data_IF_131127119940
#
_entry.id   IF_131127119940
#
_cell.length_a   1.000
_cell.length_b   1.000
_cell.length_c   1.000
_cell.angle_alpha   90.00
_cell.angle_beta   90.00
_cell.angle_gamma   90.00
#
_symmetry.space_group_name_H-M   'P 1'
#
loop_
_entity.id
_entity.type
_entity.pdbx_description
1 polymer ?
#
# COMPACT_ATOMS: atom_id res chain seq x y z
N UNK A 1 -6.81 -18.05 8.07
CA UNK A 1 -6.65 -17.93 6.24
C UNK A 1 -6.15 -16.42 6.36
N UNK A 2 -5.08 -16.43 6.29
CA UNK A 2 -4.18 -14.58 6.49
C UNK A 2 -3.65 -14.52 8.08
N UNK A 3 -2.39 -14.37 7.96
CA UNK A 3 -1.79 -14.23 9.09
C UNK A 3 -1.66 -12.63 9.34
N UNK A 4 -1.88 -11.78 8.77
CA UNK A 4 -1.89 -10.34 9.06
C UNK A 4 -2.33 -9.84 10.49
N UNK A 5 -2.31 -8.47 10.86
CA UNK A 5 -2.90 -7.82 12.31
C UNK A 5 -4.17 -8.10 12.40
N UNK A 6 -5.09 -8.58 11.74
CA UNK A 6 -6.34 -8.75 12.45
C UNK A 6 -6.16 -10.45 12.65
N UNK A 7 -5.59 -11.50 11.35
CA UNK A 7 -5.86 -12.43 11.88
C UNK A 7 -4.66 -13.40 13.02
N UNK A 8 -3.44 -12.53 13.10
CA UNK A 8 -3.11 -13.11 14.14
C UNK A 8 -3.72 -12.38 15.57
N UNK A 9 -4.78 -11.19 15.56
CA UNK A 9 -5.25 -11.09 16.49
C UNK A 9 -6.34 -12.24 17.27
N UNK A 10 -7.01 -12.69 15.77
CA UNK A 10 -7.94 -13.78 16.12
C UNK A 10 -7.37 -14.50 16.84
N UNK A 11 -6.06 -15.22 16.07
CA UNK A 11 -5.29 -16.78 16.73
C UNK A 11 -5.12 -16.26 18.51
N UNK A 12 -4.18 -15.37 18.48
CA UNK A 12 -4.32 -14.93 19.78
C UNK A 12 -5.29 -15.21 21.06
N UNK A 13 -6.20 -14.74 20.71
CA UNK A 13 -8.00 -14.94 21.38
C UNK A 13 -8.50 -16.31 21.31
N UNK A 14 -8.55 -17.01 20.14
CA UNK A 14 -8.54 -18.25 19.92
C UNK A 14 -7.92 -19.30 20.92
N UNK A 15 -7.17 -18.95 20.76
CA UNK A 15 -5.65 -19.99 21.84
C UNK A 15 -5.94 -19.48 23.31
N UNK A 16 -6.41 -17.93 23.78
CA UNK A 16 -7.05 -18.03 25.21
C UNK A 16 -8.23 -19.05 25.63
N UNK A 17 -9.13 -19.23 24.49
CA UNK A 17 -10.15 -20.50 24.73
C UNK A 17 -9.63 -21.21 24.59
N UNK A 18 -8.76 -21.74 24.67
CA UNK A 18 -8.18 -23.12 24.83
C UNK A 18 -8.05 -23.64 23.43
N UNK A 19 -7.82 -23.25 22.14
CA UNK A 19 -8.30 -23.95 20.84
C UNK A 19 -6.63 -24.39 20.27
N UNK A 20 -6.50 -24.96 19.39
CA UNK A 20 -5.19 -25.28 18.47
C UNK A 20 -5.69 -24.54 17.82
N UNK A 21 -4.33 -23.65 17.16
CA UNK A 21 -4.44 -22.89 15.83
C UNK A 21 -3.25 -23.01 15.05
N UNK A 22 -3.77 -23.37 13.54
CA UNK A 22 -2.84 -22.76 13.11
C UNK A 22 -3.15 -22.08 11.79
N UNK A 23 -2.50 -21.50 11.27
CA UNK A 23 -2.77 -20.54 9.95
C UNK A 23 -1.71 -20.87 8.86
N UNK A 24 -2.23 -20.36 7.60
CA UNK A 24 -1.81 -20.43 6.45
C UNK A 24 -1.63 -18.99 5.83
N UNK A 25 -0.87 -18.55 5.44
CA UNK A 25 -0.18 -17.29 4.96
C UNK A 25 1.37 -16.99 4.49
N UNK A 26 0.97 -17.15 2.69
CA UNK A 26 2.55 -17.25 2.02
C UNK A 26 3.16 -16.07 2.19
N UNK A 27 2.77 -15.08 2.60
CA UNK A 27 3.64 -13.62 2.78
C UNK A 27 3.56 -13.74 4.46
N UNK A 28 3.50 -14.43 5.51
CA UNK A 28 3.67 -14.29 6.77
C UNK A 28 5.08 -14.59 7.20
N UNK A 29 6.21 -14.50 7.89
CA UNK A 29 7.36 -14.90 8.38
C UNK A 29 7.16 -16.06 9.48
N UNK A 30 7.29 -17.03 9.39
CA UNK A 30 7.68 -17.89 10.32
C UNK A 30 7.37 -17.67 11.89
N UNK A 31 8.89 -16.78 11.78
CA UNK A 31 8.70 -16.88 13.48
C UNK A 31 7.53 -15.53 13.70
N UNK A 32 6.95 -14.59 13.27
CA UNK A 32 5.46 -14.01 13.74
C UNK A 32 4.94 -15.13 14.33
N UNK A 33 4.54 -16.61 13.17
CA UNK A 33 3.55 -17.66 14.38
C UNK A 33 4.36 -18.29 15.52
N UNK A 34 5.46 -18.68 15.41
CA UNK A 34 6.41 -19.23 16.49
C UNK A 34 5.99 -18.31 17.88
N UNK A 35 6.56 -16.93 17.80
CA UNK A 35 6.20 -16.12 19.08
C UNK A 35 5.09 -16.20 19.76
N UNK A 36 3.99 -16.38 19.29
CA UNK A 36 2.67 -16.88 19.54
C UNK A 36 2.25 -17.99 19.56
N UNK A 37 3.25 -19.34 19.50
CA UNK A 37 2.98 -20.68 19.35
C UNK A 37 1.74 -21.01 18.09
N UNK A 38 1.83 -20.66 17.16
CA UNK A 38 1.09 -20.64 15.99
C UNK A 38 1.43 -21.09 14.96
N UNK A 39 1.02 -22.06 14.17
CA UNK A 39 1.89 -23.29 13.31
C UNK A 39 1.73 -22.38 11.89
N UNK A 40 2.42 -22.16 11.08
CA UNK A 40 1.89 -21.42 9.49
C UNK A 40 2.30 -22.87 8.53
N UNK A 41 1.08 -23.15 8.33
CA UNK A 41 1.00 -24.68 7.45
C UNK A 41 0.03 -24.25 6.28
N UNK A 42 1.04 -25.23 4.90
CA UNK A 42 -0.14 -24.75 3.61
C UNK A 42 -0.92 -24.95 3.70
N UNK A 43 -1.67 -24.58 3.06
CA UNK A 43 -3.34 -24.03 2.42
C UNK A 43 -3.94 -25.27 2.33
N UNK A 44 -3.71 -26.41 2.11
CA UNK A 44 -4.19 -27.90 1.85
C UNK A 44 -4.43 -27.94 2.94
N UNK A 45 -3.27 -28.60 3.87
CA UNK A 45 -3.15 -28.57 5.40
C UNK A 45 -4.01 -28.01 6.29
N UNK A 46 -4.12 -26.87 6.39
CA UNK A 46 -4.92 -25.82 6.76
C UNK A 46 -6.74 -26.37 6.80
N UNK A 47 -6.89 -26.30 5.56
CA UNK A 47 -8.53 -26.54 5.14
C UNK A 47 -8.75 -28.06 5.58
N UNK A 48 -7.45 -29.02 5.12
CA UNK A 48 -8.39 -30.59 5.84
C UNK A 48 -8.30 -30.63 7.14
N UNK A 49 -8.02 -30.42 7.99
CA UNK A 49 -7.66 -30.32 9.35
C UNK A 49 -8.20 -29.42 10.18
N UNK A 50 -8.55 -28.45 9.71
CA UNK A 50 -9.81 -27.25 10.20
C UNK A 50 -11.33 -27.63 10.60
N UNK A 51 -11.85 -27.31 11.67
CA UNK A 51 -13.21 -27.48 12.02
C UNK A 51 -13.39 -26.02 11.97
N UNK A 52 -12.81 -25.16 12.44
CA UNK A 52 -13.32 -23.84 12.35
C UNK A 52 -12.31 -22.82 11.03
N UNK A 53 -12.87 -22.68 10.34
CA UNK A 53 -11.88 -21.96 9.32
C UNK A 53 -12.34 -20.26 9.18
N UNK A 54 -11.84 -19.31 9.85
CA UNK A 54 -11.55 -17.33 9.70
C UNK A 54 -10.48 -17.24 8.79
N UNK A 55 -11.55 -16.88 7.78
CA UNK A 55 -10.89 -15.45 6.84
C UNK A 55 -10.35 -14.56 7.26
N UNK A 56 -9.18 -14.21 7.04
CA UNK A 56 -8.60 -12.73 6.83
C UNK A 56 -7.46 -12.54 6.00
N UNK A 57 -7.97 -12.76 5.12
CA UNK A 57 -6.91 -12.80 3.77
C UNK A 57 -7.38 -11.82 2.80
N UNK A 58 -6.92 -10.92 2.29
CA UNK A 58 -7.36 -9.24 1.38
C UNK A 58 -8.00 -10.29 0.16
N UNK A 59 -9.01 -8.90 -0.59
CA UNK A 59 -9.27 -9.92 -1.81
C UNK A 59 -8.34 -9.51 -2.97
N UNK A 60 -7.68 -10.35 -3.87
CA UNK A 60 -6.81 -10.24 -4.95
C UNK A 60 -6.93 -11.14 -5.86
N UNK A 61 -6.88 -10.94 -7.26
CA UNK A 61 -6.96 -12.38 -8.02
C UNK A 61 -6.52 -13.81 -7.86
N UNK A 62 -5.30 -13.90 -6.80
CA UNK A 62 -4.62 -15.31 -6.25
C UNK A 62 -5.78 -15.62 -5.39
N UNK A 63 -6.32 -14.47 -4.45
CA UNK A 63 -7.65 -14.95 -3.54
C UNK A 63 -9.28 -15.08 -3.80
N UNK A 64 -9.26 -14.91 -5.03
CA UNK A 64 -10.52 -14.31 -5.61
C UNK A 64 -11.06 -16.14 -5.86
N UNK A 65 -12.25 -16.28 -5.04
CA UNK A 65 -13.16 -17.16 -4.70
C UNK A 65 -12.04 -18.38 -4.81
N UNK A 66 -11.19 -18.29 -3.69
CA UNK A 66 -10.36 -19.67 -3.63
C UNK A 66 -11.08 -20.38 -2.43
N UNK A 67 -12.00 -20.02 -1.69
CA UNK A 67 -12.91 -21.09 -1.28
C UNK A 67 -14.51 -21.54 -2.21
N UNK A 68 -14.23 -22.75 -2.90
CA UNK A 68 -14.64 -22.87 -3.69
C UNK A 68 -15.12 -24.39 -4.02
N UNK A 69 -15.93 -25.00 -4.56
CA UNK A 69 -16.51 -26.28 -4.66
C UNK A 69 -15.35 -28.13 -4.52
N UNK A 70 -14.44 -27.20 -4.93
CA UNK A 70 -12.98 -28.24 -4.91
C UNK A 70 -12.28 -28.28 -3.49
N UNK A 71 -12.30 -26.82 -2.62
CA UNK A 71 -11.85 -26.18 -1.36
C UNK A 71 -12.59 -26.52 -0.68
N UNK A 72 -14.31 -26.17 -0.48
CA UNK A 72 -15.32 -27.45 -0.10
C UNK A 72 -14.78 -28.75 0.62
N UNK A 73 -14.32 -29.27 -1.05
CA UNK A 73 -14.46 -30.61 -1.00
C UNK A 73 -13.38 -31.22 0.00
N UNK A 74 -12.52 -31.04 -0.11
CA UNK A 74 -11.11 -31.50 1.06
C UNK A 74 -11.13 -30.75 2.25
N UNK A 75 -12.57 -30.15 2.74
CA UNK A 75 -12.26 -29.45 4.09
C UNK A 75 -13.40 -30.88 5.18
N UNK A 76 -13.16 -30.99 6.55
CA UNK A 76 -13.67 -31.76 7.48
C UNK A 76 -15.51 -31.19 6.68
N UNK A 77 -15.91 -32.76 7.45
CA UNK A 77 -17.46 -32.56 7.23
C UNK A 77 -18.20 -32.19 8.74
N UNK A 78 -19.03 -31.29 7.97
CA UNK A 78 -19.38 -30.45 9.27
C UNK A 78 -18.31 -29.56 9.63
N UNK A 79 -17.69 -28.65 9.04
CA UNK A 79 -16.53 -28.02 9.53
C UNK A 79 -17.31 -26.32 9.79
N UNK A 80 -16.95 -25.67 10.04
CA UNK A 80 -17.72 -24.31 10.16
C UNK A 80 -16.79 -23.27 9.75
N UNK A 81 -17.19 -22.41 8.97
CA UNK A 81 -16.24 -21.04 8.34
C UNK A 81 -17.28 -19.76 8.74
N UNK A 82 -15.59 -18.49 8.80
CA UNK A 82 -16.16 -17.23 9.25
C UNK A 82 -15.14 -16.18 8.52
N UNK A 83 -16.24 -15.74 7.41
CA UNK A 83 -15.30 -14.84 7.03
C UNK A 83 -15.71 -13.19 7.12
N UNK A 84 -15.38 -12.33 7.88
CA UNK A 84 -15.30 -11.09 8.09
C UNK A 84 -13.82 -9.99 7.71
N UNK A 85 -13.44 -10.81 6.31
CA UNK A 85 -12.36 -10.01 5.83
C UNK A 85 -13.12 -9.42 4.73
N UNK A 86 -13.18 -9.90 3.56
CA UNK A 86 -13.63 -9.31 2.23
C UNK A 86 -14.48 -10.38 1.51
N UNK A 87 -15.28 -9.83 0.63
CA UNK A 87 -16.43 -10.43 -0.20
C UNK A 87 -15.81 -11.25 -1.18
N UNK A 88 -16.26 -11.79 -2.17
CA UNK A 88 -15.61 -12.35 -3.39
C UNK A 88 -14.29 -13.43 -2.80
N UNK A 89 -13.75 -13.68 -1.76
CA UNK A 89 -13.04 -14.67 -1.35
C UNK A 89 -13.54 -15.90 -1.57
N UNK A 90 -15.08 -16.02 -1.16
CA UNK A 90 -15.54 -16.97 -1.03
C UNK A 90 -16.55 -17.37 -2.09
N UNK A 91 -16.73 -18.28 -3.14
CA UNK A 91 -17.36 -18.43 -4.34
C UNK A 91 -18.97 -18.52 -3.38
N UNK A 92 -20.20 -17.81 -3.59
CA UNK A 92 -20.99 -17.87 -2.71
C UNK A 92 -22.39 -18.52 -2.87
N UNK A 93 -22.20 -19.24 -4.39
CA UNK A 93 -23.10 -20.12 -4.58
C UNK A 93 -22.35 -21.47 -4.14
N UNK A 94 -20.77 -21.59 -4.08
CA UNK A 94 -20.30 -23.13 -4.03
C UNK A 94 -20.43 -23.43 -1.94
N UNK A 95 -20.59 -21.99 -1.33
CA UNK A 95 -20.65 -22.23 -0.19
C UNK A 95 -22.22 -22.72 -0.05
N UNK A 96 -23.10 -22.13 -0.85
CA UNK A 96 -24.68 -22.47 -0.64
C UNK A 96 -24.96 -24.00 -0.73
N UNK A 97 -23.87 -24.85 -2.11
CA UNK A 97 -23.76 -26.31 -2.30
C UNK A 97 -23.14 -26.68 -0.74
N UNK A 98 -22.21 -26.06 0.05
CA UNK A 98 -21.65 -26.84 0.70
C UNK A 98 -22.37 -26.90 2.21
N UNK A 99 -23.19 -25.68 2.50
CA UNK A 99 -24.25 -25.85 3.68
C UNK A 99 -25.60 -26.79 3.16
N UNK A 100 -25.78 -26.94 2.01
CA UNK A 100 -27.12 -27.38 1.23
C UNK A 100 -26.89 -29.18 1.93
N UNK A 101 -25.54 -29.58 1.56
CA UNK A 101 -25.04 -30.63 1.68
C UNK A 101 -24.37 -31.54 2.84
N UNK A 102 -24.47 -30.21 3.76
CA UNK A 102 -24.10 -30.44 5.14
C UNK A 102 -22.52 -30.85 5.30
N UNK A 103 -21.73 -30.23 4.06
CA UNK A 103 -19.77 -30.13 4.46
C UNK A 103 -19.26 -29.11 4.95
N UNK A 104 -20.37 -27.86 5.26
CA UNK A 104 -19.86 -26.62 5.97
C UNK A 104 -21.45 -26.77 7.04
N UNK A 105 -21.18 -26.86 7.84
CA UNK A 105 -22.21 -27.20 9.06
C UNK A 105 -23.00 -25.90 9.27
N UNK A 106 -22.58 -24.58 9.34
CA UNK A 106 -22.49 -23.09 9.51
C UNK A 106 -21.80 -22.35 8.47
N UNK A 107 -22.29 -20.75 8.70
CA UNK A 107 -20.99 -19.96 8.24
C UNK A 107 -21.15 -18.74 9.00
N UNK A 108 -20.66 -17.99 8.95
CA UNK A 108 -20.84 -16.58 9.81
C UNK A 108 -20.50 -15.55 8.61
N UNK A 109 -21.02 -14.99 8.37
CA UNK A 109 -20.71 -13.71 6.84
C UNK A 109 -20.70 -12.23 7.50
N UNK A 110 -19.91 -11.61 7.53
CA UNK A 110 -19.90 -9.75 7.61
C UNK A 110 -19.87 -9.24 6.09
N UNK A 111 -19.34 -9.68 5.23
CA UNK A 111 -18.67 -9.37 3.99
C UNK A 111 -19.77 -10.16 2.73
N UNK A 112 -19.97 -9.33 1.60
CA UNK A 112 -20.82 -10.37 0.63
C UNK A 112 -19.76 -9.94 -1.13
N UNK A 113 -19.99 -10.86 -2.24
CA UNK A 113 -19.36 -10.44 -3.41
C UNK A 113 -19.81 -8.78 -3.71
N UNK A 114 -21.08 -8.60 -3.82
CA UNK A 114 -21.82 -6.98 -3.60
C UNK A 114 -22.09 -6.99 -2.54
N UNK A 115 -22.07 -5.74 -2.42
CA UNK A 115 -22.54 -4.75 -0.98
C UNK A 115 -23.53 -3.53 -1.57
N UNK A 116 -24.32 -3.50 -0.85
CA UNK A 116 -25.45 -4.24 -0.24
C UNK A 116 -26.12 -5.77 -0.95
N UNK A 117 -25.96 -6.65 -0.35
CA UNK A 117 -26.44 -8.19 -0.85
C UNK A 117 -27.98 -8.10 -1.37
N UNK A 118 -28.06 -8.63 -2.56
CA UNK A 118 -29.63 -8.87 -3.06
C UNK A 118 -30.83 -9.18 -1.81
N UNK A 119 -32.00 -8.57 -1.84
CA UNK A 119 -32.96 -8.94 -0.86
C UNK A 119 -33.11 -10.36 -1.05
N UNK A 120 -33.32 -10.72 -2.35
CA UNK A 120 -33.25 -12.56 -2.32
C UNK A 120 -32.35 -13.61 -2.20
N UNK A 121 -30.94 -12.42 -1.68
CA UNK A 121 -30.03 -13.60 -1.42
C UNK A 121 -30.23 -14.48 -0.78
N UNK A 122 -29.74 -15.74 -0.88
CA UNK A 122 -30.13 -16.89 -0.52
C UNK A 122 -28.98 -17.31 0.50
N UNK A 123 -28.07 -16.82 0.43
CA UNK A 123 -26.88 -17.01 1.53
C UNK A 123 -27.65 -16.23 3.14
N UNK A 124 -28.28 -14.98 2.59
CA UNK A 124 -28.67 -14.01 3.93
C UNK A 124 -29.68 -14.58 5.00
N UNK A 125 -30.28 -15.27 3.60
CA UNK A 125 -31.63 -16.10 4.21
C UNK A 125 -31.61 -17.44 4.71
N UNK A 126 -30.41 -17.85 4.46
CA UNK A 126 -30.06 -19.58 4.94
C UNK A 126 -29.65 -19.55 6.74
N UNK A 127 -30.88 -20.78 7.13
CA UNK A 127 -31.36 -20.42 7.88
C UNK A 127 -29.45 -21.16 9.11
N UNK A 128 -28.53 -22.16 8.68
CA UNK A 128 -27.37 -21.69 9.39
C UNK A 128 -26.17 -21.12 8.93
N UNK A 129 -26.63 -19.53 8.23
CA UNK A 129 -25.73 -18.48 7.69
C UNK A 129 -26.35 -17.54 9.15
N UNK A 130 -25.40 -17.07 9.64
CA UNK A 130 -25.35 -15.60 10.52
C UNK A 130 -24.59 -14.82 9.96
N UNK A 131 -25.43 -13.34 9.60
CA UNK A 131 -24.99 -11.94 8.85
C UNK A 131 -25.02 -11.16 9.77
N UNK A 132 -24.23 -10.49 9.09
CA UNK A 132 -24.33 -8.90 10.13
C UNK A 132 -23.36 -7.95 8.75
N UNK A 133 -23.85 -6.52 8.33
CA UNK A 133 -23.72 -5.72 7.60
C UNK A 133 -22.69 -4.66 7.35
N UNK A 134 -21.27 -5.84 6.73
CA UNK A 134 -20.15 -4.97 7.18
C UNK A 134 -19.91 -4.29 8.31
N UNK A 135 -19.95 -4.82 9.15
CA UNK A 135 -19.75 -3.93 11.02
C UNK A 135 -18.13 -4.10 11.44
N UNK A 136 -17.30 -4.95 11.04
CA UNK A 136 -16.31 -5.14 11.63
C UNK A 136 -15.93 -4.29 12.28
N UNK A 137 -15.63 -2.62 11.14
CA UNK A 137 -14.91 -1.83 12.20
C UNK A 137 -16.10 -0.32 12.79
N UNK A 138 -17.34 -0.57 12.46
CA UNK A 138 -18.83 0.23 13.38
C UNK A 138 -18.11 0.11 14.60
N UNK A 139 -16.93 0.10 15.47
CA UNK A 139 -16.82 0.47 17.17
C UNK A 139 -16.56 1.50 16.90
N UNK A 140 -16.84 2.42 18.53
CA UNK A 140 -16.58 3.58 18.70
C UNK A 140 -15.07 4.28 18.95
N UNK A 141 -14.41 2.77 19.47
CA UNK A 141 -12.89 2.83 19.45
C UNK A 141 -12.33 2.68 18.25
N UNK A 142 -13.05 2.02 17.53
CA UNK A 142 -12.46 2.34 15.69
C UNK A 142 -12.23 3.50 15.01
N UNK A 143 -14.08 3.93 15.58
CA UNK A 143 -13.81 5.17 14.58
C UNK A 143 -13.02 5.96 15.06
N UNK A 144 -12.67 6.22 16.30
CA UNK A 144 -12.21 7.00 17.38
C UNK A 144 -10.73 6.77 16.98
N UNK A 145 -9.84 5.79 17.03
CA UNK A 145 -8.43 5.54 16.01
C UNK A 145 -8.23 5.94 14.61
N UNK A 146 -9.13 6.09 13.97
CA UNK A 146 -9.12 5.75 12.63
C UNK A 146 -9.35 7.60 12.36
N UNK A 147 -10.26 8.34 13.28
CA UNK A 147 -10.14 9.81 13.22
C UNK A 147 -9.06 10.17 13.80
N UNK A 148 -8.08 10.22 14.98
CA UNK A 148 -6.81 10.51 15.12
C UNK A 148 -5.78 10.28 14.27
N UNK A 149 -6.15 9.20 13.71
CA UNK A 149 -4.73 8.65 12.45
C UNK A 149 -4.78 9.57 11.48
N UNK A 150 -5.73 9.91 11.19
CA UNK A 150 -6.20 10.67 9.69
C UNK A 150 -6.02 12.01 10.19
N UNK A 151 -6.49 12.80 11.31
CA UNK A 151 -6.00 14.03 11.80
C UNK A 151 -4.85 14.24 11.62
N UNK A 152 -3.77 13.57 12.58
CA UNK A 152 -2.54 13.21 12.52
C UNK A 152 -1.87 13.20 10.88
N UNK A 153 -2.18 12.35 9.87
CA UNK A 153 -1.84 12.36 8.91
C UNK A 153 -2.12 13.95 8.12
N UNK A 154 -3.11 14.49 8.19
CA UNK A 154 -3.76 15.03 7.76
C UNK A 154 -2.74 16.71 8.56
N UNK A 155 -2.66 16.39 9.44
CA UNK A 155 -1.50 17.58 9.83
C UNK A 155 0.02 17.44 9.62
N UNK A 156 0.35 16.23 9.50
CA UNK A 156 1.61 15.85 8.81
C UNK A 156 1.75 16.47 7.36
N UNK A 157 0.80 15.78 6.72
CA UNK A 157 0.78 16.64 4.88
C UNK A 157 1.01 17.96 5.02
N UNK A 158 -0.08 18.64 6.07
CA UNK A 158 -0.12 20.30 6.20
C UNK A 158 1.14 20.98 6.52
N UNK A 159 2.02 19.98 7.68
CA UNK A 159 3.74 20.77 7.61
C UNK A 159 4.42 20.07 6.31
N UNK A 160 4.05 19.39 5.45
CA UNK A 160 4.85 18.84 4.33
C UNK A 160 5.77 17.80 4.55
N UNK A 161 5.00 17.00 6.01
CA UNK A 161 5.49 15.41 5.58
C UNK A 161 5.54 14.61 5.73
N UNK A 162 6.13 13.67 5.13
CA UNK A 162 5.57 12.15 4.64
C UNK A 162 4.38 11.56 5.34
N UNK A 163 3.34 11.21 4.39
CA UNK A 163 2.04 11.27 5.91
C UNK A 163 2.54 9.74 4.89
N UNK A 164 2.66 8.59 6.06
CA UNK A 164 2.67 7.36 5.91
C UNK A 164 1.58 6.33 5.45
N UNK A 165 0.36 6.95 5.32
CA UNK A 165 -1.41 6.60 4.81
C UNK A 165 -1.68 6.94 3.75
N UNK A 166 -0.44 8.10 2.86
CA UNK A 166 -0.96 8.51 1.55
C UNK A 166 -0.61 7.88 0.69
N UNK A 167 -2.48 7.17 -0.04
CA UNK A 167 -2.28 6.19 -1.18
C UNK A 167 -2.14 6.59 -2.60
N UNK A 168 -1.90 7.99 -2.53
CA UNK A 168 -1.22 8.30 -3.93
C UNK A 168 0.16 9.53 -4.03
N UNK A 169 0.77 9.38 -2.71
CA UNK A 169 2.05 9.38 -2.40
C UNK A 169 3.07 8.31 -2.31
N UNK A 170 4.55 8.33 -2.72
CA UNK A 170 5.46 7.87 -2.58
C UNK A 170 5.60 6.80 -1.04
N UNK A 171 5.36 5.53 -0.81
CA UNK A 171 5.36 4.99 0.43
C UNK A 171 6.90 4.52 0.63
N UNK A 172 7.62 5.22 1.54
CA UNK A 172 8.57 4.76 1.93
C UNK A 172 9.09 4.07 3.20
N UNK A 173 9.35 3.10 3.15
CA UNK A 173 9.54 1.80 4.84
C UNK A 173 10.59 3.22 5.70
N UNK A 174 10.35 3.45 7.08
CA UNK A 174 10.81 4.14 7.58
C UNK A 174 12.51 3.94 7.35
N UNK A 175 13.18 2.57 7.50
CA UNK A 175 14.48 2.68 7.18
C UNK A 175 14.74 3.03 6.25
N UNK A 176 14.48 2.95 4.96
CA UNK A 176 14.68 3.61 3.34
C UNK A 176 14.64 5.53 3.92
N UNK A 177 13.64 5.55 4.90
CA UNK A 177 13.23 7.10 4.86
C UNK A 177 14.46 7.88 5.61
N UNK A 178 14.94 6.97 6.68
CA UNK A 178 16.19 7.64 7.15
C UNK A 178 17.53 7.70 6.78
N UNK A 179 17.33 6.72 5.65
CA UNK A 179 18.71 7.11 4.48
C UNK A 179 18.88 8.41 3.19
N UNK A 180 17.26 8.32 2.98
CA UNK A 180 16.77 8.80 2.05
C UNK A 180 16.45 10.50 2.63
N UNK A 181 16.39 11.14 3.84
CA UNK A 181 16.00 11.77 4.33
C UNK A 181 17.27 13.07 3.74
N UNK A 182 18.41 12.61 3.68
CA UNK A 182 19.27 14.00 3.22
C UNK A 182 18.94 14.43 1.95
N UNK A 183 18.26 13.14 1.30
CA UNK A 183 18.29 13.64 -0.75
C UNK A 183 16.98 14.32 -0.62
N UNK A 184 16.19 14.18 0.15
CA UNK A 184 15.23 14.54 -0.15
C UNK A 184 14.78 16.13 0.54
N UNK A 185 15.84 15.70 1.22
CA UNK A 185 15.79 17.94 1.52
C UNK A 185 17.02 18.66 0.51
N UNK A 186 17.79 17.96 -0.02
CA UNK A 186 18.75 18.39 -1.03
C UNK A 186 17.76 18.62 -2.43
N UNK A 187 17.15 17.79 -2.42
CA UNK A 187 15.97 17.42 -4.01
C UNK A 187 14.87 18.61 -4.26
N UNK A 188 14.24 18.79 -2.68
CA UNK A 188 13.20 20.12 -2.41
C UNK A 188 14.53 21.76 -3.02
N UNK A 189 15.35 21.69 -2.42
CA UNK A 189 16.41 22.65 -2.22
C UNK A 189 16.99 22.83 -3.80
N UNK A 190 16.86 22.09 -4.64
CA UNK A 190 17.71 21.90 -6.05
C UNK A 190 16.46 22.59 -6.73
N UNK A 191 15.23 22.24 -6.67
CA UNK A 191 13.99 21.88 -7.02
C UNK A 191 13.42 23.56 -7.17
N UNK A 192 13.98 24.03 -5.79
CA UNK A 192 13.58 25.66 -5.51
C UNK A 192 14.70 26.40 -6.17
N UNK A 193 15.91 26.14 -6.51
CA UNK A 193 17.37 26.66 -6.75
C UNK A 193 16.93 26.63 -8.67
N UNK A 194 16.40 25.27 -9.01
CA UNK A 194 16.04 25.79 -10.36
C UNK A 194 15.00 26.97 -10.76
N UNK A 195 14.17 27.10 -9.95
CA UNK A 195 13.25 27.86 -10.62
C UNK A 195 13.49 29.43 -10.32
N UNK A 196 14.86 29.44 -9.41
CA UNK A 196 15.48 31.09 -9.41
C UNK A 196 16.70 31.39 -10.37
N UNK A 197 16.99 30.03 -11.01
CA UNK A 197 18.19 30.35 -12.17
C UNK A 197 17.53 30.48 -13.67
N UNK A 198 16.42 30.19 -13.89
CA UNK A 198 15.46 30.69 -15.16
C UNK A 198 15.00 31.78 -15.13
N UNK A 199 16.39 32.37 -15.61
CA UNK A 199 15.59 33.72 -15.86
C UNK A 199 15.00 34.27 -17.44
N UNK A 200 14.14 35.46 -16.73
CA UNK A 200 13.50 36.02 -18.19
C UNK A 200 12.01 35.47 -18.60
N UNK A 201 10.92 35.11 -17.12
CA UNK A 201 9.85 34.89 -17.64
C UNK A 201 8.53 34.28 -17.85
N UNK A 202 9.10 33.41 -18.77
CA UNK A 202 9.03 32.24 -19.96
C UNK A 202 8.26 30.87 -19.15
N UNK A 203 8.28 30.80 -17.70
CA UNK A 203 8.64 29.89 -16.77
C UNK A 203 9.31 28.52 -17.03
N UNK A 204 9.41 27.14 -16.22
CA UNK A 204 9.45 26.22 -16.41
C UNK A 204 8.74 25.05 -17.30
N UNK A 205 8.91 24.52 -18.76
CA UNK A 205 7.93 24.00 -19.25
C UNK A 205 8.15 22.54 -18.64
N UNK A 206 9.41 21.93 -18.50
CA UNK A 206 10.41 20.85 -18.81
C UNK A 206 11.17 21.04 -17.32
N UNK A 207 11.60 19.80 -17.11
CA UNK A 207 12.29 19.53 -16.03
C UNK A 207 13.22 17.75 -16.17
N UNK A 208 14.11 17.45 -16.85
CA UNK A 208 14.60 16.37 -16.47
C UNK A 208 15.45 16.17 -14.82
N UNK A 209 15.21 15.01 -14.80
CA UNK A 209 16.05 14.64 -13.04
C UNK A 209 16.77 13.58 -13.68
N UNK A 210 17.67 13.54 -13.44
CA UNK A 210 18.92 12.13 -13.44
C UNK A 210 19.33 11.88 -11.77
N UNK A 211 19.45 10.30 -11.88
CA UNK A 211 19.29 9.57 -10.74
C UNK A 211 21.03 9.31 -11.22
N UNK A 212 21.86 9.09 -10.53
CA UNK A 212 23.33 8.27 -10.74
C UNK A 212 23.60 7.67 -9.12
N UNK A 213 23.83 6.42 -9.25
CA UNK A 213 23.75 5.72 -7.83
C UNK A 213 24.47 4.47 -8.70
N UNK A 214 25.35 3.62 -7.39
CA UNK A 214 25.84 2.93 -7.39
C UNK A 214 25.44 1.21 -7.66
N UNK A 215 24.16 1.59 -7.24
CA UNK A 215 22.89 0.46 -7.02
C UNK A 215 22.14 0.06 -8.56
N UNK A 216 21.45 -1.15 -8.67
CA UNK A 216 21.18 -1.38 -10.12
C UNK A 216 19.63 -0.37 -9.74
N UNK A 217 19.34 0.10 -10.74
CA UNK A 217 18.55 1.02 -11.60
C UNK A 217 16.76 0.69 -10.69
N UNK A 218 16.43 -0.56 -10.83
CA UNK A 218 15.33 -1.03 -10.48
C UNK A 218 15.31 -1.21 -8.68
N UNK A 219 16.49 -1.21 -7.86
CA UNK A 219 16.56 -1.64 -6.86
C UNK A 219 16.07 0.23 -6.11
N UNK A 220 16.47 1.23 -7.18
CA UNK A 220 16.58 2.69 -6.53
C UNK A 220 15.09 3.12 -6.50
N UNK A 221 14.55 3.22 -5.17
CA UNK A 221 13.08 3.93 -5.33
C UNK A 221 13.14 5.39 -5.21
N UNK A 222 13.29 6.03 -6.37
CA UNK A 222 13.62 7.54 -6.78
C UNK A 222 12.13 8.23 -6.29
N UNK A 223 10.69 7.48 -6.35
CA UNK A 223 9.70 8.26 -6.10
C UNK A 223 9.46 9.37 -5.07
N UNK A 224 10.03 9.68 -4.29
CA UNK A 224 10.54 10.51 -2.89
C UNK A 224 11.03 11.58 -3.45
N UNK A 225 12.23 11.07 -4.12
CA UNK A 225 13.00 12.65 -4.71
C UNK A 225 12.28 13.15 -5.85
N UNK A 226 11.70 12.72 -6.21
CA UNK A 226 11.09 13.25 -7.33
C UNK A 226 10.26 14.19 -6.86
N UNK A 227 9.22 13.17 -5.80
CA UNK A 227 7.94 14.37 -5.59
C UNK A 227 8.72 15.65 -4.12
N UNK A 228 10.22 15.07 -4.14
CA UNK A 228 10.53 16.94 -3.34
C UNK A 228 11.02 18.06 -4.00
N UNK A 229 11.75 17.11 -5.43
CA UNK A 229 12.10 18.05 -6.37
C UNK A 229 10.89 18.99 -7.18
N UNK A 230 9.80 17.82 -7.39
CA UNK A 230 8.24 18.75 -7.61
C UNK A 230 8.41 19.74 -7.08
N UNK A 231 8.06 19.26 -5.79
CA UNK A 231 7.66 20.41 -4.50
C UNK A 231 8.40 21.56 -5.08
N UNK A 232 10.14 21.44 -4.97
CA UNK A 232 10.68 22.25 -4.74
C UNK A 232 10.54 23.35 -6.27
N UNK A 233 10.21 22.65 -7.16
CA UNK A 233 10.07 23.69 -8.19
C UNK A 233 8.34 24.07 -8.25
N UNK A 234 7.48 23.62 -7.78
CA UNK A 234 6.04 23.89 -7.94
C UNK A 234 5.55 24.98 -6.64
N UNK A 235 6.10 25.01 -5.36
CA UNK A 235 5.83 25.66 -4.12
C UNK A 235 6.08 27.10 -4.49
N UNK A 236 7.20 27.90 -5.29
CA UNK A 236 7.71 29.07 -5.37
C UNK A 236 6.78 29.68 -6.38
N UNK A 237 6.09 28.82 -7.09
CA UNK A 237 5.19 29.42 -8.08
C UNK A 237 3.76 29.23 -8.00
N UNK A 238 3.34 28.72 -6.69
CA UNK A 238 1.98 28.10 -6.20
C UNK A 238 1.39 29.20 -5.41
N UNK A 239 0.10 30.03 -5.47
CA UNK A 239 -0.78 30.28 -4.52
C UNK A 239 -1.08 29.54 -3.50
N UNK A 240 -0.99 27.72 -3.96
CA UNK A 240 -1.54 27.05 -2.62
C UNK A 240 -0.16 26.15 -2.06
N UNK A 241 -0.41 26.03 -0.89
CA UNK A 241 0.17 25.01 -0.26
C UNK A 241 0.76 23.80 -1.05
N UNK A 242 1.80 23.84 -0.63
CA UNK A 242 2.59 22.35 -1.97
C UNK A 242 3.15 21.50 -0.76
N UNK A 243 2.57 20.18 -0.87
CA UNK A 243 2.32 19.05 -0.40
C UNK A 243 3.20 17.34 -1.64
N UNK A 244 3.78 16.78 -0.59
CA UNK A 244 4.17 15.37 -1.29
C UNK A 244 2.48 14.80 -2.60
N UNK A 245 1.51 15.27 -1.73
CA UNK A 245 0.57 14.60 -2.27
C UNK A 245 -0.04 15.22 -3.61
N UNK A 246 -0.22 16.37 -3.71
CA UNK A 246 -0.76 17.44 -4.69
C UNK A 246 0.49 17.86 -5.35
N UNK A 247 1.71 17.90 -5.02
CA UNK A 247 2.97 18.62 -6.35
C UNK A 247 2.70 18.04 -7.46
N UNK A 248 2.44 16.60 -7.87
CA UNK A 248 2.70 16.17 -9.36
C UNK A 248 1.39 16.86 -10.09
N UNK A 249 0.02 16.91 -9.16
CA UNK A 249 -1.06 17.18 -9.65
C UNK A 249 -0.78 18.44 -10.25
N UNK A 250 -0.65 19.39 -9.29
CA UNK A 250 -0.12 21.02 -9.25
C UNK A 250 0.79 21.33 -10.53
N UNK A 251 1.89 20.42 -10.71
CA UNK A 251 2.90 20.08 -11.84
C UNK A 251 2.04 20.00 -13.20
N UNK A 252 1.43 19.13 -13.07
CA UNK A 252 0.58 18.61 -14.60
C UNK A 252 -0.37 19.83 -14.87
N UNK A 253 -1.03 20.28 -13.87
CA UNK A 253 -2.08 21.51 -13.92
C UNK A 253 -1.52 22.60 -14.93
N UNK A 254 0.02 23.33 -14.56
CA UNK A 254 0.57 23.81 -14.74
C UNK A 254 1.44 24.06 -15.90
N UNK A 255 1.10 22.52 -16.44
CA UNK A 255 1.99 22.01 -17.53
C UNK A 255 3.38 21.75 -17.99
N UNK A 256 4.13 21.65 -16.32
CA UNK A 256 5.32 21.14 -16.40
C UNK A 256 5.91 19.83 -16.47
N UNK A 257 6.32 19.50 -17.15
CA UNK A 257 6.50 17.94 -17.73
C UNK A 257 7.81 17.27 -17.05
N UNK A 258 8.07 16.52 -16.00
CA UNK A 258 8.76 16.26 -15.43
C UNK A 258 9.56 14.65 -16.09
N UNK A 259 10.77 14.36 -16.52
CA UNK A 259 11.32 12.88 -17.23
C UNK A 259 12.10 13.01 -16.14
N UNK A 260 12.59 11.34 -15.71
CA UNK A 260 13.40 10.75 -15.02
C UNK A 260 14.26 9.88 -15.76
N UNK A 261 15.65 9.83 -15.51
CA UNK A 261 16.63 8.72 -15.93
C UNK A 261 17.62 8.41 -15.07
N UNK A 262 17.27 6.92 -14.89
CA UNK A 262 18.51 6.77 -14.15
C UNK A 262 19.63 5.93 -14.84
N UNK A 263 21.01 6.29 -14.30
CA UNK A 263 22.21 5.64 -14.59
C UNK A 263 22.90 5.25 -13.46
N UNK A 264 22.92 3.79 -13.53
CA UNK A 264 24.34 3.20 -12.95
C UNK A 264 26.18 3.36 -13.20
N UNK A 265 26.42 3.63 -12.02
CA UNK A 265 27.70 4.47 -11.81
C UNK A 265 28.77 3.20 -11.14
N UNK A 266 29.84 3.54 -11.24
CA UNK A 266 30.65 2.52 -10.49
C UNK A 266 30.98 3.25 -9.01
N UNK A 267 31.10 4.15 -8.94
CA UNK A 267 31.53 5.29 -7.88
C UNK A 267 29.78 6.21 -7.85
N UNK A 268 29.36 6.48 -6.77
CA UNK A 268 28.46 7.74 -6.54
C UNK A 268 29.40 9.20 -6.35
N UNK A 269 29.20 9.92 -6.72
CA UNK A 269 29.75 11.22 -7.15
C UNK A 269 30.08 11.70 -5.94
N UNK A 270 31.40 12.58 -5.36
CA UNK A 270 31.69 13.56 -4.19
C UNK A 270 29.94 14.45 -4.21
N UNK A 271 29.67 15.00 -4.80
CA UNK A 271 28.79 16.24 -4.92
C UNK A 271 27.94 16.19 -5.68
N UNK A 272 26.21 16.67 -5.17
CA UNK A 272 25.14 16.48 -5.74
C UNK A 272 24.41 17.51 -6.70
N UNK A 273 23.87 17.62 -7.39
CA UNK A 273 24.43 18.54 -8.81
C UNK A 273 22.72 18.19 -9.75
N UNK A 274 22.37 19.36 -10.67
CA UNK A 274 20.82 19.57 -11.38
C UNK A 274 20.78 20.24 -12.42
N UNK A 275 20.57 19.56 -13.01
CA UNK A 275 20.08 20.35 -15.01
C UNK A 275 18.36 20.52 -14.81
N UNK A 276 18.15 21.93 -15.86
CA UNK A 276 17.19 22.49 -15.71
C UNK A 276 16.98 22.75 -17.79
N UNK A 277 16.37 22.04 -18.39
CA UNK A 277 15.90 22.84 -19.83
C UNK A 277 14.64 23.68 -19.82
N UNK A 278 15.47 24.85 -20.53
CA UNK A 278 14.12 26.00 -20.89
C UNK A 278 14.48 25.69 -22.65
N UNK A 279 13.59 25.07 -23.30
CA UNK A 279 12.97 25.49 -24.61
C UNK A 279 12.81 26.70 -25.39
N UNK A 280 12.49 27.49 -24.99
CA UNK A 280 12.10 28.79 -25.05
C UNK A 280 12.91 29.65 -25.32
N UNK A 281 14.42 29.83 -25.36
CA UNK A 281 15.92 30.67 -25.49
C UNK A 281 16.33 29.83 -26.60
N UNK A 282 15.98 30.78 -27.76
CA UNK A 282 17.11 30.79 -28.96
C UNK A 282 18.60 30.92 -28.73
N UNK A 283 19.27 29.98 -28.83
CA UNK A 283 20.46 29.35 -29.28
C UNK A 283 21.44 30.52 -29.25
N UNK A 284 22.15 30.66 -28.25
CA UNK A 284 23.60 30.89 -27.30
C UNK A 284 23.08 31.30 -25.73
N UNK A 285 23.63 30.49 -25.28
CA UNK A 285 24.44 30.36 -24.22
C UNK A 285 24.70 29.31 -23.01
N UNK A 286 25.36 28.64 -23.39
CA UNK A 286 25.44 27.12 -23.12
C UNK A 286 27.25 27.60 -22.51
N UNK A 287 27.29 27.55 -21.42
CA UNK A 287 28.07 27.66 -20.45
C UNK A 287 27.82 27.25 -18.96
N UNK A 288 28.29 25.67 -19.11
CA UNK A 288 28.05 25.29 -17.51
C UNK A 288 27.65 25.44 -16.03
N UNK A 289 26.54 25.25 -15.53
CA UNK A 289 25.92 24.96 -14.45
C UNK A 289 25.60 23.73 -14.48
N UNK A 290 25.80 23.29 -13.30
CA UNK A 290 26.10 21.98 -12.95
C UNK A 290 24.44 20.96 -12.89
N UNK A 291 25.26 19.20 -13.04
CA UNK A 291 24.21 18.40 -13.00
C UNK A 291 24.37 17.12 -12.03
N UNK A 292 23.35 16.41 -11.16
CA UNK A 292 22.90 15.60 -10.41
C UNK A 292 23.11 15.40 -8.80
N UNK A 293 21.95 14.94 -8.11
CA UNK A 293 21.67 14.62 -6.80
C UNK A 293 22.87 13.24 -6.67
N UNK A 294 23.42 12.94 -6.41
CA UNK A 294 24.80 11.35 -5.52
C UNK A 294 23.42 11.43 -4.73
N UNK A 295 23.23 9.97 -4.67
CA UNK A 295 22.88 8.65 -3.16
C UNK A 295 24.48 7.77 -3.18
N UNK A 296 24.85 8.67 -1.78
CA UNK A 296 25.85 7.14 -1.43
C UNK A 296 25.76 6.29 -1.27
N UNK A 297 26.41 5.22 -1.58
CA UNK A 297 26.27 3.55 -1.41
C UNK A 297 25.45 3.70 -0.13
N UNK A 298 24.55 2.48 -0.42
CA UNK A 298 23.88 1.41 0.87
C UNK A 298 24.10 -0.02 -0.39
#
# INVERSE_FOLDING_TARGET
MGFGKVGSEVARRAKGLGMQVIAHDPYAPADRGRAIGVELVPFDQAISTADFISLHMPLTPATEKVFNDDTFEKMKKGARIVNVARGGVIDEDALLRALDSGKVAQAALDVFAEEPPPRDSRLVQHERVTVTPHLGASTKEAQEGVAIEIAEAVVGALKGELAATAVNAPMVPPEVLSKLAPYAVLAEKLGRLAVQLVAGGSGIKSAKVVYKSARDPDDLDTRLLRAMITKGIIEPISDSFINLVNADFTAKKKGLRISEERVAVDAPPELPDLSIQDHSASTRAWEEIGQLIAVPGY
#
